data_IF_922859382716
#
_entry.id   IF_922859382716
#
_cell.length_a   1.000
_cell.length_b   1.000
_cell.length_c   1.000
_cell.angle_alpha   90.00
_cell.angle_beta   90.00
_cell.angle_gamma   90.00
#
_symmetry.space_group_name_H-M   'P 1'
#
loop_
_entity.id
_entity.type
_entity.pdbx_description
1 polymer ?
#
# COMPACT_ATOMS: atom_id res chain seq x y z
N UNK A 1 -4.31 -20.88 -1.02
CA UNK A 1 -3.76 -20.52 -2.22
C UNK A 1 -2.86 -21.79 -2.23
N UNK A 2 -2.62 -21.97 -3.83
CA UNK A 2 -1.32 -23.01 -4.18
C UNK A 2 -0.12 -21.99 -5.13
N UNK A 3 1.27 -22.28 -4.64
CA UNK A 3 1.93 -21.65 -5.58
C UNK A 3 2.70 -22.39 -6.66
N UNK A 4 2.78 -21.48 -7.90
CA UNK A 4 2.84 -22.32 -9.25
C UNK A 4 3.80 -21.10 -9.67
N UNK A 5 4.69 -22.04 -10.14
CA UNK A 5 6.03 -21.24 -10.41
C UNK A 5 5.85 -21.61 -11.98
N UNK A 6 5.94 -20.88 -13.07
CA UNK A 6 5.59 -20.97 -14.40
C UNK A 6 6.45 -20.27 -15.22
N UNK A 7 7.31 -21.65 -15.70
CA UNK A 7 8.25 -21.44 -16.64
C UNK A 7 8.41 -21.66 -18.29
N UNK A 8 9.12 -21.22 -18.63
CA UNK A 8 9.30 -21.75 -20.28
C UNK A 8 9.97 -22.93 -20.72
N UNK A 9 9.37 -23.79 -21.45
CA UNK A 9 9.91 -25.25 -21.37
C UNK A 9 11.67 -25.26 -21.84
N UNK A 10 12.24 -23.92 -22.57
CA UNK A 10 13.38 -24.14 -22.70
C UNK A 10 14.68 -23.60 -21.60
N UNK A 11 13.80 -23.21 -20.49
CA UNK A 11 14.49 -22.42 -19.43
C UNK A 11 13.86 -23.70 -17.85
N UNK A 12 14.50 -24.75 -18.03
CA UNK A 12 13.63 -25.49 -17.02
C UNK A 12 14.57 -25.07 -15.24
N UNK A 13 13.27 -25.25 -14.90
CA UNK A 13 13.66 -25.01 -13.46
C UNK A 13 14.10 -26.30 -12.62
N UNK A 14 15.74 -26.09 -11.73
CA UNK A 14 16.37 -26.59 -11.40
C UNK A 14 16.21 -26.54 -10.03
N UNK A 15 15.16 -26.18 -9.48
CA UNK A 15 15.71 -26.08 -7.78
C UNK A 15 14.74 -26.42 -7.31
N UNK A 16 14.62 -27.24 -6.07
CA UNK A 16 13.64 -27.96 -5.61
C UNK A 16 13.17 -27.40 -4.31
N UNK A 17 12.33 -26.63 -4.94
CA UNK A 17 11.10 -25.83 -3.43
C UNK A 17 10.11 -26.22 -2.84
N UNK A 18 9.94 -26.85 -1.47
CA UNK A 18 8.76 -27.47 -0.82
C UNK A 18 7.70 -26.48 -1.22
N UNK A 19 6.62 -27.65 -1.50
CA UNK A 19 5.47 -26.86 -1.50
C UNK A 19 4.78 -25.92 -2.96
N UNK A 20 5.51 -25.74 -3.91
CA UNK A 20 5.87 -24.92 -4.90
C UNK A 20 5.55 -26.19 -6.16
N UNK A 21 4.66 -26.02 -7.00
CA UNK A 21 4.31 -26.37 -8.15
C UNK A 21 5.14 -25.84 -9.73
N UNK A 22 6.00 -26.66 -10.24
CA UNK A 22 6.52 -25.87 -11.32
C UNK A 22 5.90 -26.49 -12.63
N UNK A 23 5.43 -25.93 -13.09
CA UNK A 23 4.88 -25.74 -14.60
C UNK A 23 5.12 -25.35 -15.89
N UNK A 24 4.83 -25.36 -17.10
CA UNK A 24 5.21 -24.77 -18.20
C UNK A 24 4.27 -23.53 -18.55
N UNK A 25 4.21 -22.85 -19.11
CA UNK A 25 3.54 -21.25 -19.58
C UNK A 25 2.73 -21.96 -20.66
N UNK A 26 3.02 -23.24 -21.17
CA UNK A 26 2.15 -24.08 -22.06
C UNK A 26 1.15 -24.71 -21.46
N UNK A 27 1.22 -25.51 -20.10
CA UNK A 27 0.15 -26.03 -19.92
C UNK A 27 -0.85 -25.13 -19.18
N UNK A 28 -0.21 -24.17 -17.99
CA UNK A 28 -1.18 -23.24 -17.59
C UNK A 28 -2.19 -22.85 -18.36
N UNK A 29 -1.41 -21.93 -19.97
CA UNK A 29 -2.49 -21.49 -20.95
C UNK A 29 -3.61 -22.32 -21.35
N UNK A 30 -3.22 -23.96 -21.45
CA UNK A 30 -3.87 -24.87 -22.83
C UNK A 30 -4.36 -25.92 -21.88
N UNK A 31 -3.72 -26.58 -20.66
CA UNK A 31 -4.72 -27.53 -19.92
C UNK A 31 -5.96 -26.90 -19.21
N UNK A 32 -7.00 -27.43 -19.23
CA UNK A 32 -8.42 -26.91 -18.71
C UNK A 32 -8.21 -27.35 -17.19
N UNK A 33 -6.91 -28.01 -16.15
CA UNK A 33 -7.08 -28.24 -15.17
C UNK A 33 -6.46 -26.56 -14.65
N UNK A 34 -5.84 -26.36 -15.59
CA UNK A 34 -5.72 -24.61 -14.69
C UNK A 34 -6.63 -23.75 -14.61
N UNK A 35 -7.02 -23.75 -16.01
CA UNK A 35 -8.54 -23.01 -16.01
C UNK A 35 -9.24 -22.91 -15.56
N UNK A 36 -9.12 -23.95 -14.90
CA UNK A 36 -11.20 -24.18 -13.35
C UNK A 36 -10.63 -24.20 -11.97
N UNK A 37 -9.15 -24.44 -11.95
CA UNK A 37 -8.53 -23.67 -10.44
C UNK A 37 -8.82 -22.70 -10.42
N UNK A 38 -9.67 -22.07 -8.85
CA UNK A 38 -10.15 -20.96 -7.79
C UNK A 38 -8.49 -20.37 -7.84
N UNK A 39 -8.22 -19.46 -7.31
CA UNK A 39 -7.31 -18.77 -6.90
C UNK A 39 -6.26 -19.60 -6.67
N UNK A 40 -4.95 -19.25 -7.58
CA UNK A 40 -3.97 -19.65 -7.55
C UNK A 40 -2.75 -18.57 -7.59
N UNK A 41 -1.56 -18.89 -6.71
CA UNK A 41 -0.38 -17.93 -6.61
C UNK A 41 0.62 -17.93 -7.67
N UNK A 42 1.04 -17.25 -8.56
CA UNK A 42 1.87 -17.50 -9.93
C UNK A 42 2.62 -16.91 -9.87
N UNK A 43 3.83 -17.36 -10.08
CA UNK A 43 5.12 -16.71 -10.16
C UNK A 43 5.81 -17.24 -11.63
N UNK A 44 5.52 -15.95 -12.56
CA UNK A 44 5.84 -15.92 -13.63
C UNK A 44 6.94 -15.91 -14.24
N UNK A 45 7.54 -16.97 -14.53
CA UNK A 45 9.20 -16.80 -14.75
C UNK A 45 9.71 -17.28 -15.94
N UNK A 46 8.47 -16.81 -16.79
CA UNK A 46 8.94 -17.07 -18.59
C UNK A 46 9.69 -16.48 -19.24
N UNK A 47 10.83 -16.71 -19.75
CA UNK A 47 12.11 -15.95 -20.45
C UNK A 47 12.09 -14.65 -21.06
N UNK A 48 10.69 -14.52 -21.87
CA UNK A 48 10.36 -13.25 -22.43
C UNK A 48 8.87 -12.91 -21.83
N UNK A 49 8.33 -11.95 -22.08
CA UNK A 49 7.14 -10.76 -21.52
C UNK A 49 6.84 -10.15 -22.83
N UNK A 50 7.23 -10.06 -23.97
CA UNK A 50 6.74 -9.49 -24.95
C UNK A 50 5.39 -9.85 -25.80
N UNK A 51 4.97 -8.40 -26.45
CA UNK A 51 3.60 -8.67 -26.59
C UNK A 51 3.58 -10.28 -27.42
N UNK A 52 2.14 -10.98 -26.85
CA UNK A 52 1.76 -11.85 -27.51
C UNK A 52 2.77 -12.97 -27.19
N UNK A 53 3.30 -13.19 -26.39
CA UNK A 53 4.09 -14.22 -25.58
C UNK A 53 4.02 -14.96 -24.87
N UNK A 54 3.90 -16.22 -24.73
CA UNK A 54 3.16 -17.06 -23.50
C UNK A 54 3.58 -16.94 -22.14
N UNK A 55 4.86 -15.80 -21.83
CA UNK A 55 5.16 -15.33 -20.75
C UNK A 55 3.87 -13.85 -20.26
N UNK A 56 3.59 -13.09 -21.84
CA UNK A 56 2.14 -12.43 -21.29
C UNK A 56 0.88 -12.89 -21.49
N UNK A 57 1.17 -13.60 -21.65
CA UNK A 57 -0.97 -14.30 -21.92
C UNK A 57 -0.24 -15.09 -20.68
N UNK A 58 0.22 -16.13 -20.21
CA UNK A 58 0.24 -16.41 -18.46
C UNK A 58 -0.23 -14.55 -17.91
N UNK A 59 0.68 -13.99 -17.43
CA UNK A 59 0.05 -12.86 -16.68
C UNK A 59 -1.14 -12.14 -16.99
N UNK A 60 -1.65 -11.94 -18.11
CA UNK A 60 -2.73 -11.64 -18.42
C UNK A 60 -3.98 -12.85 -18.24
N UNK A 61 -4.08 -13.65 -18.57
CA UNK A 61 -4.91 -15.15 -18.34
C UNK A 61 -5.31 -15.18 -16.94
N UNK A 62 -3.88 -15.00 -15.68
CA UNK A 62 -3.69 -15.04 -14.80
C UNK A 62 -4.61 -14.27 -13.96
N UNK A 63 -4.51 -13.21 -14.42
CA UNK A 63 -5.21 -11.97 -13.34
C UNK A 63 -6.39 -11.77 -13.89
N UNK A 64 -6.98 -12.44 -14.97
CA UNK A 64 -8.32 -12.30 -15.78
C UNK A 64 -9.18 -13.61 -15.05
N UNK A 65 -8.25 -14.55 -14.76
CA UNK A 65 -9.08 -15.63 -14.06
C UNK A 65 -8.86 -15.47 -12.72
N UNK A 66 -8.67 -14.02 -11.86
CA UNK A 66 -8.85 -13.75 -10.56
C UNK A 66 -7.56 -15.00 -9.72
N UNK A 67 -6.30 -14.84 -10.59
CA UNK A 67 -5.21 -15.47 -9.97
C UNK A 67 -4.64 -14.41 -9.39
N UNK A 68 -3.51 -14.73 -8.63
CA UNK A 68 -2.63 -13.51 -8.14
C UNK A 68 -1.53 -14.05 -8.95
N UNK A 69 -1.07 -13.27 -9.86
CA UNK A 69 0.36 -13.53 -10.66
C UNK A 69 1.24 -11.79 -10.46
N UNK A 70 2.30 -12.77 -10.82
CA UNK A 70 3.56 -12.09 -10.35
C UNK A 70 5.17 -12.14 -11.62
N UNK A 71 5.41 -11.04 -12.44
CA UNK A 71 4.84 -10.18 -12.29
C UNK A 71 3.15 -10.32 -13.00
N UNK A 72 2.75 -9.01 -12.94
CA UNK A 72 1.53 -8.48 -13.51
C UNK A 72 1.79 -8.12 -14.71
N UNK A 73 0.62 -7.53 -15.14
CA UNK A 73 0.26 -7.01 -16.50
C UNK A 73 1.42 -5.81 -16.75
N UNK A 74 0.54 -5.20 -15.93
CA UNK A 74 1.05 -3.60 -15.61
C UNK A 74 2.72 -3.34 -15.27
N UNK A 75 3.08 -4.23 -14.48
CA UNK A 75 4.62 -5.05 -14.17
C UNK A 75 5.15 -4.85 -15.52
N UNK A 76 4.84 -5.68 -16.15
CA UNK A 76 5.36 -5.92 -17.52
C UNK A 76 5.48 -4.51 -18.26
N UNK A 77 4.54 -4.02 -17.88
CA UNK A 77 4.68 -2.69 -18.79
C UNK A 77 5.48 -1.42 -18.55
N UNK A 78 5.38 -1.42 -17.19
CA UNK A 78 6.17 -0.19 -16.07
C UNK A 78 7.76 -0.84 -16.86
N UNK A 79 8.13 -2.16 -16.77
CA UNK A 79 9.46 -2.44 -16.71
C UNK A 79 10.07 -2.40 -18.10
N UNK A 80 9.15 -2.13 -19.00
CA UNK A 80 9.35 -2.13 -20.32
C UNK A 80 9.71 -0.10 -20.95
N UNK A 81 9.50 0.61 -19.64
CA UNK A 81 9.32 1.88 -20.31
C UNK A 81 10.21 2.69 -19.64
N UNK A 82 11.69 3.26 -19.57
CA UNK A 82 12.94 4.01 -19.05
C UNK A 82 12.00 4.58 -18.38
N UNK A 83 11.34 5.43 -19.11
CA UNK A 83 10.29 6.89 -18.08
C UNK A 83 9.70 6.20 -16.85
N UNK A 84 9.16 5.43 -17.13
CA UNK A 84 8.11 4.83 -16.27
C UNK A 84 9.20 4.09 -14.75
N UNK A 85 9.99 3.54 -15.53
CA UNK A 85 11.17 3.31 -14.39
C UNK A 85 11.68 4.05 -13.37
N UNK A 86 12.42 5.28 -13.73
CA UNK A 86 12.91 6.34 -13.12
C UNK A 86 11.93 7.23 -12.51
N UNK A 87 10.60 7.12 -13.04
CA UNK A 87 9.65 7.93 -12.21
C UNK A 87 8.97 6.78 -10.81
N UNK A 88 8.66 5.91 -11.20
CA UNK A 88 8.32 4.93 -10.05
C UNK A 88 10.08 4.70 -9.02
N UNK A 89 11.18 5.22 -9.52
CA UNK A 89 12.19 4.61 -8.29
C UNK A 89 12.59 6.25 -7.75
N UNK A 90 11.71 7.19 -8.23
CA UNK A 90 12.54 8.44 -7.55
C UNK A 90 12.37 8.65 -6.08
N UNK A 91 11.46 7.97 -5.49
CA UNK A 91 11.56 8.06 -3.95
C UNK A 91 12.69 7.14 -3.39
N UNK A 92 13.57 6.28 -3.96
CA UNK A 92 14.41 5.55 -3.73
C UNK A 92 15.66 6.56 -4.00
N UNK A 93 15.65 7.25 -4.77
CA UNK A 93 17.28 7.97 -5.25
C UNK A 93 17.98 8.65 -4.12
N UNK A 94 17.73 8.91 -3.13
CA UNK A 94 18.74 8.63 -2.05
C UNK A 94 19.15 7.86 -1.64
N UNK A 95 18.13 6.54 -1.33
CA UNK A 95 18.57 5.04 -0.89
C UNK A 95 19.87 4.16 -1.95
N UNK A 96 19.56 4.41 -3.17
CA UNK A 96 20.54 4.43 -4.79
C UNK A 96 21.82 4.59 -4.44
N UNK A 97 21.52 6.52 -4.05
CA UNK A 97 23.00 7.46 -4.03
C UNK A 97 24.33 6.57 -2.86
N UNK A 98 23.33 6.38 -1.29
CA UNK A 98 23.73 5.85 -0.57
C UNK A 98 24.54 4.42 -0.40
N UNK A 99 23.84 3.62 -0.92
CA UNK A 99 23.73 2.29 -1.37
C UNK A 99 24.84 1.90 -2.10
N UNK A 100 24.90 2.73 -3.36
CA UNK A 100 26.17 3.15 -4.64
C UNK A 100 27.40 3.96 -3.87
N UNK A 101 26.99 4.65 -3.14
CA UNK A 101 28.32 6.04 -2.96
C UNK A 101 29.97 5.35 -2.63
N UNK A 102 30.20 4.17 -2.66
CA UNK A 102 31.48 3.18 -2.64
C UNK A 102 31.83 2.92 -4.06
N UNK A 103 30.81 2.82 -4.48
CA UNK A 103 31.41 2.25 -6.03
C UNK A 103 32.51 3.27 -7.06
N UNK A 104 33.38 2.69 -7.15
CA UNK A 104 34.32 3.93 -8.42
C UNK A 104 33.84 3.86 -9.62
N UNK A 105 33.09 2.92 -10.54
CA UNK A 105 32.62 2.45 -11.44
C UNK A 105 31.22 3.94 -12.10
N UNK A 106 31.00 4.32 -13.33
CA UNK A 106 30.09 4.61 -13.99
C UNK A 106 29.25 4.06 -14.04
N UNK A 107 28.77 2.82 -14.46
CA UNK A 107 27.52 1.74 -14.08
C UNK A 107 27.88 0.63 -13.62
N UNK A 108 26.81 0.00 -12.63
CA UNK A 108 26.43 -0.58 -11.83
C UNK A 108 25.27 -2.08 -12.12
N UNK A 109 25.33 -3.16 -12.67
CA UNK A 109 24.21 -3.81 -12.44
C UNK A 109 24.02 -4.81 -11.60
N UNK A 110 22.72 -4.58 -10.71
CA UNK A 110 22.43 -5.61 -9.42
C UNK A 110 21.36 -6.43 -10.00
N UNK A 111 21.63 -7.78 -9.67
CA UNK A 111 20.82 -8.89 -10.05
C UNK A 111 20.39 -9.48 -8.53
N UNK A 112 18.67 -9.34 -8.45
CA UNK A 112 18.07 -9.64 -7.64
C UNK A 112 17.10 -10.59 -7.34
N UNK A 113 16.93 -11.51 -6.87
CA UNK A 113 16.35 -13.16 -6.52
C UNK A 113 15.54 -12.73 -5.73
N UNK A 114 14.13 -12.89 -5.27
CA UNK A 114 12.80 -13.01 -4.79
C UNK A 114 13.13 -11.69 -3.35
N UNK A 115 13.47 -10.36 -4.03
CA UNK A 115 14.12 -9.61 -2.97
C UNK A 115 15.67 -9.39 -2.37
N UNK A 116 16.26 -10.39 -2.87
CA UNK A 116 17.57 -10.59 -2.19
C UNK A 116 18.77 -10.68 -3.11
N UNK A 117 19.86 -10.04 -2.82
CA UNK A 117 21.15 -10.15 -3.70
C UNK A 117 22.11 -10.98 -2.99
N UNK A 118 23.15 -11.74 -3.63
CA UNK A 118 24.01 -12.37 -2.90
C UNK A 118 25.54 -11.46 -2.32
N UNK A 119 25.27 -10.48 -2.21
CA UNK A 119 26.15 -9.15 -1.89
C UNK A 119 25.06 -8.40 -0.62
N UNK A 120 24.99 -9.04 0.32
CA UNK A 120 24.18 -8.43 1.91
C UNK A 120 23.86 -6.84 2.00
N UNK A 121 25.11 -6.21 1.58
CA UNK A 121 25.12 -4.98 1.56
C UNK A 121 24.41 -4.07 0.84
N UNK A 122 23.78 -4.76 -0.30
CA UNK A 122 22.63 -3.67 -1.16
C UNK A 122 21.09 -4.59 -0.84
N UNK A 123 21.04 -5.68 0.32
CA UNK A 123 19.41 -6.41 0.29
C UNK A 123 18.60 -5.01 0.53
N UNK A 124 18.72 -4.46 1.09
CA UNK A 124 17.77 -3.11 1.87
C UNK A 124 17.54 -2.76 0.02
N UNK A 125 18.29 -2.25 -0.27
CA UNK A 125 18.11 -1.67 -2.14
C UNK A 125 16.98 -2.58 -2.66
N UNK A 126 17.63 -4.04 -2.73
CA UNK A 126 16.77 -4.97 -3.34
C UNK A 126 15.43 -5.36 -3.13
N UNK A 127 15.18 -4.95 -1.76
CA UNK A 127 13.70 -5.41 -1.10
C UNK A 127 12.73 -4.16 -1.41
N UNK A 128 13.35 -3.44 -1.54
CA UNK A 128 12.44 -2.11 -2.43
C UNK A 128 12.49 -2.15 -3.66
N UNK A 129 13.02 -2.61 -4.45
CA UNK A 129 13.29 -2.11 -5.58
C UNK A 129 12.48 -3.79 -6.45
N UNK A 130 12.30 -5.22 -5.10
CA UNK A 130 11.59 -5.98 -5.67
C UNK A 130 10.08 -5.70 -5.60
N UNK A 131 10.01 -5.05 -4.28
CA UNK A 131 8.72 -4.61 -3.62
C UNK A 131 7.83 -3.41 -4.89
N UNK A 132 8.74 -2.51 -5.44
CA UNK A 132 8.45 -1.66 -6.09
C UNK A 132 7.68 -2.62 -7.74
N UNK A 133 8.77 -3.02 -8.22
CA UNK A 133 8.49 -3.92 -9.40
C UNK A 133 7.71 -5.34 -9.52
N UNK A 134 7.72 -5.75 -8.24
CA UNK A 134 7.47 -6.77 -8.03
C UNK A 134 7.45 -8.48 -8.86
N UNK A 135 8.40 -8.48 -9.43
CA UNK A 135 8.66 -9.37 -10.14
C UNK A 135 9.68 -10.39 -9.17
N UNK A 136 9.94 -11.81 -10.13
CA UNK A 136 10.67 -12.61 -8.84
C UNK A 136 12.20 -12.39 -9.08
N UNK A 137 12.78 -12.38 -10.43
CA UNK A 137 13.84 -12.35 -10.47
C UNK A 137 13.94 -11.10 -11.31
N UNK A 138 14.99 -10.10 -11.60
CA UNK A 138 15.29 -8.76 -11.86
C UNK A 138 16.20 -8.30 -11.54
N UNK A 139 16.77 -7.61 -12.98
CA UNK A 139 18.29 -6.97 -12.83
C UNK A 139 18.13 -5.45 -13.21
N UNK A 140 18.62 -4.97 -11.95
CA UNK A 140 18.53 -3.40 -11.83
C UNK A 140 19.93 -2.53 -12.55
N UNK A 141 19.80 -1.68 -13.21
CA UNK A 141 20.63 -0.91 -14.16
C UNK A 141 21.01 0.12 -13.63
N UNK A 142 22.07 0.62 -13.58
CA UNK A 142 22.48 2.04 -12.72
C UNK A 142 23.84 2.41 -13.70
N UNK A 143 23.74 3.91 -13.81
CA UNK A 143 24.75 4.89 -14.36
C UNK A 143 24.82 6.29 -13.65
N UNK A 144 25.84 6.32 -13.37
CA UNK A 144 26.30 7.66 -12.55
C UNK A 144 26.76 8.47 -13.41
N UNK A 145 25.81 9.62 -12.98
CA UNK A 145 26.42 11.05 -14.34
C UNK A 145 27.26 11.76 -13.76
N UNK A 146 27.71 12.57 -14.74
CA UNK A 146 28.95 13.46 -14.13
C UNK A 146 29.04 13.97 -13.47
N UNK A 147 28.01 14.42 -12.78
CA UNK A 147 27.94 15.04 -11.12
C UNK A 147 28.28 13.74 -10.01
N UNK A 148 28.34 13.02 -10.64
CA UNK A 148 28.72 11.71 -9.38
C UNK A 148 27.70 10.78 -9.19
N UNK A 149 26.50 10.87 -9.50
CA UNK A 149 25.07 10.91 -8.55
C UNK A 149 24.65 9.32 -9.57
N UNK A 150 23.93 8.94 -8.93
CA UNK A 150 23.78 7.29 -8.97
C UNK A 150 22.27 7.93 -9.36
N UNK A 151 21.61 6.67 -10.53
CA UNK A 151 20.48 6.77 -10.81
C UNK A 151 19.66 5.63 -11.86
N UNK A 152 18.80 5.09 -11.75
CA UNK A 152 18.42 3.77 -11.62
C UNK A 152 18.10 4.19 -13.56
N UNK A 153 18.27 3.40 -14.22
CA UNK A 153 18.42 3.86 -16.29
C UNK A 153 17.46 2.88 -16.39
N UNK A 154 17.36 1.67 -16.16
CA UNK A 154 16.65 0.67 -15.85
C UNK A 154 16.24 -1.05 -15.45
N UNK A 155 15.28 -1.19 -15.19
CA UNK A 155 14.76 -2.63 -14.64
C UNK A 155 14.45 -3.67 -15.61
N UNK A 156 15.11 -4.75 -15.78
CA UNK A 156 14.41 -6.36 -16.22
C UNK A 156 14.25 -7.42 -15.81
N UNK A 157 13.54 -8.37 -16.20
CA UNK A 157 13.05 -9.36 -15.53
C UNK A 157 14.53 -10.09 -16.01
N UNK A 158 15.03 -11.27 -15.36
CA UNK A 158 16.14 -12.10 -15.45
C UNK A 158 15.44 -13.39 -15.82
N UNK A 159 15.81 -14.27 -17.14
CA UNK A 159 15.00 -15.52 -17.02
C UNK A 159 16.19 -16.59 -15.96
N UNK A 160 15.95 -17.78 -15.82
CA UNK A 160 16.09 -18.70 -14.93
C UNK A 160 17.57 -19.09 -15.55
N UNK A 161 17.56 -19.54 -16.52
CA UNK A 161 19.13 -19.88 -17.84
C UNK A 161 19.92 -18.75 -17.89
N UNK A 162 19.98 -17.56 -17.22
CA UNK A 162 20.98 -16.26 -16.97
C UNK A 162 20.88 -16.13 -15.90
N UNK A 163 20.43 -17.13 -14.81
CA UNK A 163 21.46 -17.15 -13.33
C UNK A 163 22.99 -17.78 -13.63
N UNK A 164 24.10 -16.98 -12.81
CA UNK A 164 25.14 -17.74 -12.68
C UNK A 164 25.45 -18.64 -12.18
N UNK A 165 25.68 -19.65 -12.62
CA UNK A 165 26.29 -20.91 -11.50
C UNK A 165 26.56 -20.75 -10.40
N UNK A 166 27.44 -19.92 -9.98
CA UNK A 166 28.15 -19.45 -8.64
C UNK A 166 26.64 -18.51 -7.80
N UNK A 167 25.62 -18.24 -8.40
CA UNK A 167 24.36 -17.59 -7.74
C UNK A 167 23.36 -18.60 -7.77
N UNK A 168 23.90 -20.22 -8.42
CA UNK A 168 22.24 -20.97 -7.82
C UNK A 168 21.91 -21.27 -6.45
N UNK A 169 22.77 -21.62 -5.86
CA UNK A 169 22.52 -21.75 -4.25
C UNK A 169 22.11 -21.05 -3.77
N UNK A 170 22.12 -19.59 -4.01
CA UNK A 170 21.96 -18.52 -3.20
C UNK A 170 20.04 -18.26 -4.10
N UNK A 171 19.99 -18.58 -4.72
CA UNK A 171 18.58 -18.15 -5.69
C UNK A 171 17.91 -19.22 -4.80
N UNK A 172 18.20 -20.58 -4.83
CA UNK A 172 17.46 -21.98 -4.12
C UNK A 172 17.27 -21.41 -2.91
N UNK A 173 18.23 -21.03 -1.97
CA UNK A 173 18.26 -20.46 -0.14
C UNK A 173 16.64 -19.46 -0.45
N UNK A 174 17.35 -18.38 -1.14
CA UNK A 174 16.15 -17.11 -1.23
C UNK A 174 14.94 -17.33 -1.93
N UNK A 175 15.19 -18.22 -2.81
CA UNK A 175 13.20 -19.48 -3.22
C UNK A 175 12.98 -19.92 -1.67
N UNK A 176 13.83 -21.24 -1.33
CA UNK A 176 13.10 -21.65 -0.22
C UNK A 176 13.11 -20.70 0.95
N UNK A 177 13.69 -19.77 1.27
CA UNK A 177 12.79 -19.04 2.30
C UNK A 177 11.85 -18.33 2.02
N UNK A 178 11.66 -17.13 0.63
CA UNK A 178 10.52 -16.78 0.80
C UNK A 178 9.17 -17.79 0.00
N UNK A 179 9.08 -18.95 0.09
CA UNK A 179 8.36 -20.13 -0.11
C UNK A 179 8.41 -20.72 0.94
N UNK A 180 8.96 -20.41 2.31
CA UNK A 180 9.08 -21.10 3.80
C UNK A 180 8.01 -20.27 4.34
N UNK A 181 8.90 -18.79 4.33
CA UNK A 181 7.79 -17.81 4.53
C UNK A 181 6.28 -18.11 4.16
N UNK A 182 6.32 -18.21 3.12
CA UNK A 182 5.27 -19.01 2.50
C UNK A 182 4.59 -20.41 2.70
N UNK A 183 5.34 -20.75 3.56
CA UNK A 183 4.82 -22.34 3.95
C UNK A 183 4.94 -23.06 5.43
N UNK A 184 3.50 -22.55 6.35
CA UNK A 184 3.75 -22.96 7.61
C UNK A 184 3.15 -24.65 7.40
N UNK A 185 3.76 -25.42 7.85
CA UNK A 185 3.71 -26.54 8.30
C UNK A 185 3.05 -26.57 9.81
N UNK A 186 1.84 -26.96 9.49
CA UNK A 186 0.65 -26.98 10.67
C UNK A 186 0.63 -26.21 11.35
N UNK A 187 -0.16 -25.19 10.85
CA UNK A 187 -1.66 -24.42 11.55
C UNK A 187 -2.41 -24.31 10.17
N UNK A 188 -3.38 -25.00 11.14
CA UNK A 188 -4.71 -25.03 9.40
C UNK A 188 -4.38 -23.46 9.42
N UNK A 189 -3.75 -23.11 7.81
CA UNK A 189 -3.90 -21.53 7.33
C UNK A 189 -4.72 -20.94 7.19
N UNK A 190 -5.41 -19.98 7.71
CA UNK A 190 -6.46 -19.17 7.45
C UNK A 190 -7.11 -18.96 6.23
N UNK A 191 -7.78 -19.66 5.61
CA UNK A 191 -7.50 -19.06 4.22
C UNK A 191 -8.49 -17.54 4.07
N UNK A 192 -7.76 -16.64 4.02
CA UNK A 192 -8.21 -15.55 3.59
C UNK A 192 -9.01 -15.29 3.00
N UNK A 193 -10.59 -15.13 2.95
CA UNK A 193 -10.71 -14.76 1.11
C UNK A 193 -10.96 -13.29 0.58
N UNK A 194 -10.45 -12.51 1.13
CA UNK A 194 -10.21 -10.86 0.82
C UNK A 194 -8.88 -10.27 1.88
N UNK A 195 -8.77 -9.49 1.01
CA UNK A 195 -7.22 -8.91 1.33
C UNK A 195 -7.79 -7.41 2.22
N UNK A 196 -7.58 -6.99 3.47
CA UNK A 196 -7.61 -6.03 4.14
C UNK A 196 -6.36 -5.02 4.33
N UNK A 197 -6.33 -3.64 3.88
CA UNK A 197 -5.43 -2.95 4.03
C UNK A 197 -5.80 -2.50 5.83
N UNK A 198 -5.17 -1.63 5.88
CA UNK A 198 -5.11 -0.72 7.79
C UNK A 198 -4.40 0.46 7.45
N UNK A 199 -4.71 1.04 6.97
CA UNK A 199 -3.80 2.61 6.50
C UNK A 199 -3.62 3.13 8.30
N UNK A 200 -2.04 3.64 8.44
CA UNK A 200 -1.61 3.80 9.40
C UNK A 200 -0.39 5.18 9.33
N UNK A 201 -0.31 5.49 10.32
CA UNK A 201 0.85 6.47 10.84
C UNK A 201 1.57 6.64 11.64
N UNK A 202 2.88 5.64 11.59
CA UNK A 202 3.30 5.56 13.22
C UNK A 202 3.88 7.04 13.80
N UNK A 203 4.66 7.78 12.89
CA UNK A 203 4.65 9.16 13.71
C UNK A 203 3.70 10.29 14.07
N UNK A 204 2.17 9.65 14.03
CA UNK A 204 1.15 10.59 14.39
C UNK A 204 1.16 10.89 15.66
N UNK A 205 1.04 12.02 16.23
CA UNK A 205 1.08 12.75 17.48
C UNK A 205 -0.35 12.38 18.29
N UNK A 206 -1.34 12.22 17.72
CA UNK A 206 -2.28 11.61 18.27
C UNK A 206 -3.11 10.65 17.24
N UNK A 207 -2.53 9.16 17.22
CA UNK A 207 -3.10 8.51 16.28
C UNK A 207 -4.35 8.23 17.02
N UNK A 208 -5.58 7.85 15.73
CA UNK A 208 -6.69 7.13 16.44
C UNK A 208 -6.83 5.85 17.12
N UNK A 209 -5.82 5.15 17.29
CA UNK A 209 -5.75 3.40 17.39
C UNK A 209 -3.71 3.66 17.88
N UNK A 210 -4.08 3.12 18.90
CA UNK A 210 -2.52 2.63 19.48
C UNK A 210 -2.36 1.20 18.80
N UNK A 211 -0.98 1.15 19.44
CA UNK A 211 -0.60 -0.74 18.48
C UNK A 211 -1.37 -1.79 19.39
N UNK A 212 -1.69 -2.19 20.48
CA UNK A 212 -2.81 -2.53 21.29
C UNK A 212 -4.12 -2.71 19.94
N UNK A 213 -4.96 -1.49 20.24
CA UNK A 213 -5.83 -1.74 19.24
C UNK A 213 -5.80 -2.14 17.74
N UNK A 214 -4.61 -1.57 17.17
CA UNK A 214 -4.38 -2.34 15.87
C UNK A 214 -3.68 -3.87 15.63
N UNK A 215 -3.54 -4.48 16.62
CA UNK A 215 -3.60 -6.10 17.01
C UNK A 215 -4.93 -6.61 16.88
N UNK A 216 -5.55 -5.73 17.47
CA UNK A 216 -7.03 -6.16 17.89
C UNK A 216 -7.62 -6.30 16.36
N UNK A 217 -7.58 -5.25 15.93
CA UNK A 217 -8.26 -5.05 14.52
C UNK A 217 -7.70 -6.15 13.33
N UNK A 218 -6.07 -6.11 13.73
CA UNK A 218 -6.01 -7.53 12.67
C UNK A 218 -6.33 -8.80 13.42
N UNK A 219 -6.21 -9.24 14.01
CA UNK A 219 -6.86 -10.50 14.64
C UNK A 219 -8.45 -10.33 14.56
N UNK A 220 -8.62 -9.56 14.94
CA UNK A 220 -10.60 -9.83 13.90
C UNK A 220 -10.78 -9.79 12.70
N UNK A 221 -10.37 -8.79 12.13
CA UNK A 221 -9.99 -9.02 10.41
C UNK A 221 -9.51 -10.48 10.12
N UNK A 222 -8.76 -10.89 10.51
CA UNK A 222 -8.36 -12.21 10.66
C UNK A 222 -8.73 -13.32 10.51
N UNK A 223 -9.81 -13.26 11.88
CA UNK A 223 -10.90 -14.22 12.13
C UNK A 223 -12.14 -14.02 11.28
N UNK A 224 -12.40 -12.97 10.80
CA UNK A 224 -13.38 -12.98 9.37
C UNK A 224 -13.04 -13.47 8.40
N UNK A 225 -11.58 -14.12 8.22
CA UNK A 225 -11.43 -14.04 6.71
C UNK A 225 -10.68 -13.27 5.94
N UNK A 226 -10.46 -11.89 6.53
CA UNK A 226 -9.64 -11.14 5.92
C UNK A 226 -8.06 -11.35 6.06
N UNK A 227 -6.84 -11.19 4.99
CA UNK A 227 -5.38 -11.20 5.02
C UNK A 227 -5.11 -9.66 5.63
N UNK A 228 -4.92 -9.32 6.67
CA UNK A 228 -4.63 -7.99 7.03
C UNK A 228 -3.69 -7.60 6.87
N UNK A 229 -3.18 -6.26 6.40
CA UNK A 229 -1.88 -5.73 6.28
C UNK A 229 -1.65 -4.04 6.85
N UNK A 230 -1.03 -3.74 7.71
CA UNK A 230 -1.05 -2.63 8.32
C UNK A 230 -0.37 -1.65 6.74
N UNK A 231 -0.49 -0.51 6.16
CA UNK A 231 -0.11 -0.21 5.15
C UNK A 231 0.18 1.75 5.69
N UNK A 232 1.25 2.04 4.95
CA UNK A 232 1.56 3.34 5.34
C UNK A 232 1.10 4.47 4.01
N UNK A 233 1.67 6.04 4.02
CA UNK A 233 1.09 6.68 3.07
C UNK A 233 1.80 6.39 1.59
N UNK A 234 3.08 5.81 1.83
CA UNK A 234 4.18 4.97 0.35
C UNK A 234 3.48 4.16 -0.14
N UNK A 235 2.10 3.49 0.14
CA UNK A 235 1.79 2.12 0.05
C UNK A 235 0.30 2.71 -0.95
N UNK A 236 0.02 4.35 -0.86
CA UNK A 236 -1.17 4.28 -2.02
C UNK A 236 -1.00 4.00 -3.44
N UNK A 237 0.11 3.71 -4.11
CA UNK A 237 -0.02 3.01 -5.96
C UNK A 237 -0.57 1.37 -5.60
N UNK A 238 -0.29 1.17 -4.79
CA UNK A 238 -0.32 -0.36 -4.57
C UNK A 238 -1.95 -0.44 -3.52
N UNK A 239 -2.92 0.11 -3.34
CA UNK A 239 -4.43 0.68 -2.92
C UNK A 239 -4.94 -0.45 -3.39
N UNK A 240 -4.69 -0.56 -4.80
CA UNK A 240 -5.86 -1.30 -5.43
C UNK A 240 -5.68 -3.29 -5.78
N UNK A 241 -4.70 -3.57 -4.77
CA UNK A 241 -4.26 -4.53 -4.28
C UNK A 241 -5.14 -5.65 -3.24
N UNK A 242 -5.89 -4.15 -2.55
CA UNK A 242 -6.64 -5.03 -1.57
C UNK A 242 -8.42 -5.05 -2.25
N UNK A 243 -9.10 -5.72 -1.39
CA UNK A 243 -10.60 -5.63 -1.21
C UNK A 243 -10.95 -4.41 -0.71
N UNK A 244 -10.30 -4.27 0.19
CA UNK A 244 -11.08 -3.42 1.83
C UNK A 244 -9.49 -2.43 2.11
N UNK A 245 -10.62 -0.95 2.69
CA UNK A 245 -9.25 -0.57 3.65
C UNK A 245 -10.24 0.24 4.53
N UNK A 246 -8.97 0.17 5.55
CA UNK A 246 -9.61 0.78 7.17
C UNK A 246 -8.55 1.98 7.32
N UNK A 247 -9.06 3.30 7.72
CA UNK A 247 -8.21 4.28 7.68
C UNK A 247 -8.02 4.64 9.35
N UNK A 248 -6.95 4.09 9.77
CA UNK A 248 -6.83 4.55 11.33
C UNK A 248 -5.30 5.40 11.30
N UNK A 249 -5.74 6.40 10.63
CA UNK A 249 -5.28 7.91 10.64
C UNK A 249 -5.91 8.83 10.73
N UNK A 250 -5.35 10.21 11.25
CA UNK A 250 -6.38 11.63 11.03
C UNK A 250 -6.91 11.74 9.51
N UNK A 251 -8.75 11.85 9.53
CA UNK A 251 -9.33 11.95 8.09
C UNK A 251 -9.36 13.46 8.18
N UNK A 252 -9.12 13.96 7.28
CA UNK A 252 -9.57 15.52 6.33
C UNK A 252 -9.22 15.37 5.53
N UNK A 253 -10.50 16.25 4.90
CA UNK A 253 -10.86 16.71 3.08
C UNK A 253 -9.45 17.24 2.68
N UNK A 254 -8.75 18.15 3.27
CA UNK A 254 -7.33 17.96 2.69
C UNK A 254 -6.34 17.39 3.00
N UNK A 255 -6.40 16.36 2.98
CA UNK A 255 -5.15 15.48 3.13
C UNK A 255 -4.93 14.22 2.48
N UNK A 256 -4.05 13.19 2.57
CA UNK A 256 -3.73 11.93 1.70
C UNK A 256 -5.05 11.00 1.88
N UNK A 257 -4.82 10.88 3.46
CA UNK A 257 -6.18 10.40 3.83
C UNK A 257 -7.79 10.31 2.86
N UNK A 258 -8.08 11.58 2.52
CA UNK A 258 -8.93 11.53 1.49
C UNK A 258 -8.46 11.09 0.83
N UNK A 259 -7.59 11.36 -0.06
CA UNK A 259 -7.26 10.87 -1.53
C UNK A 259 -6.74 9.32 -1.68
N UNK A 260 -6.47 8.64 -0.42
CA UNK A 260 -6.94 7.02 -0.81
C UNK A 260 -8.02 6.39 -0.56
N UNK A 261 -8.88 6.98 0.41
CA UNK A 261 -10.90 7.05 0.14
C UNK A 261 -10.82 6.49 -1.11
N UNK A 262 -10.38 7.93 -1.79
CA UNK A 262 -11.39 8.58 -3.24
C UNK A 262 -10.84 6.99 -4.31
N UNK A 263 -9.53 7.13 -4.22
CA UNK A 263 -8.62 6.13 -5.11
C UNK A 263 -9.41 4.33 -4.27
N UNK A 264 -9.35 4.33 -3.43
CA UNK A 264 -9.99 2.85 -2.79
C UNK A 264 -11.29 2.83 -3.10
N UNK A 265 -12.34 3.71 -3.19
CA UNK A 265 -13.25 3.85 -3.68
C UNK A 265 -13.72 3.92 -5.35
N UNK A 266 -12.89 3.90 -6.21
CA UNK A 266 -13.04 4.29 -7.24
C UNK A 266 -12.50 3.22 -7.82
N UNK A 267 -11.58 2.37 -7.20
CA UNK A 267 -10.61 0.87 -7.52
C UNK A 267 -11.95 -0.01 -7.23
N UNK A 268 -13.02 0.19 -6.51
CA UNK A 268 -14.66 -0.78 -5.99
C UNK A 268 -13.77 -1.48 -4.56
N UNK A 269 -13.09 -0.98 -4.30
CA UNK A 269 -12.52 -1.94 -2.12
C UNK A 269 -13.66 -1.15 -1.50
N UNK A 270 -13.91 -1.92 -0.79
CA UNK A 270 -14.70 -1.50 0.74
C UNK A 270 -14.68 -0.52 1.75
N UNK A 271 -14.31 0.80 1.72
CA UNK A 271 -13.70 1.63 2.28
C UNK A 271 -14.08 2.19 3.84
N UNK A 272 -13.51 2.32 4.82
CA UNK A 272 -14.07 2.62 5.87
C UNK A 272 -12.66 3.99 6.46
N UNK A 273 -12.55 4.96 6.67
CA UNK A 273 -13.92 5.82 6.32
C UNK A 273 -14.21 6.15 4.99
N UNK A 274 -14.89 6.14 4.18
CA UNK A 274 -15.47 6.21 2.92
C UNK A 274 -15.71 7.90 2.38
N UNK A 275 -15.25 7.98 1.58
CA UNK A 275 -15.03 9.83 0.86
C UNK A 275 -15.92 10.54 1.69
N UNK A 276 -17.49 9.95 1.28
CA UNK A 276 -18.33 10.70 1.73
C UNK A 276 -18.37 10.92 3.47
N UNK A 277 -17.84 10.17 3.52
CA UNK A 277 -18.00 9.85 5.13
C UNK A 277 -17.45 11.28 5.97
N UNK A 278 -15.95 11.23 5.51
CA UNK A 278 -14.72 11.86 5.31
C UNK A 278 -15.17 13.45 5.51
N UNK A 279 -16.08 14.08 4.58
CA UNK A 279 -16.51 15.41 4.36
C UNK A 279 -17.29 15.51 5.19
N UNK A 280 -18.29 14.98 5.62
CA UNK A 280 -19.41 14.74 6.45
C UNK A 280 -19.13 15.26 7.93
N UNK A 281 -18.28 13.98 8.18
CA UNK A 281 -17.93 13.79 9.51
C UNK A 281 -16.84 14.79 9.98
N UNK A 282 -16.22 14.92 9.00
CA UNK A 282 -14.90 16.34 9.49
C UNK A 282 -15.61 17.20 9.96
N UNK A 283 -17.07 17.88 9.58
CA UNK A 283 -17.56 19.21 10.09
C UNK A 283 -18.41 19.13 10.24
N UNK A 284 -18.64 20.00 11.48
CA UNK A 284 -19.16 19.96 13.10
C UNK A 284 -20.58 21.03 12.69
N UNK A 285 -20.40 21.97 11.57
CA UNK A 285 -21.53 22.56 11.48
C UNK A 285 -22.48 22.21 10.35
N UNK A 286 -21.64 21.03 9.74
CA UNK A 286 -22.41 20.43 8.85
C UNK A 286 -23.33 19.33 10.30
N UNK A 287 -22.54 18.43 10.50
CA UNK A 287 -23.33 17.44 11.49
C UNK A 287 -24.41 18.01 12.59
N UNK A 288 -24.24 19.83 12.80
CA UNK A 288 -24.80 19.77 13.83
C UNK A 288 -26.12 20.29 12.99
N UNK A 289 -26.35 20.89 11.92
CA UNK A 289 -27.87 20.96 10.57
C UNK A 289 -28.36 19.72 10.48
N UNK A 290 -27.43 18.92 10.03
CA UNK A 290 -27.98 17.42 9.67
C UNK A 290 -28.62 16.91 11.18
N UNK A 291 -28.00 16.86 12.36
CA UNK A 291 -28.76 16.58 13.57
C UNK A 291 -30.17 17.10 13.89
N UNK A 292 -30.10 18.75 14.25
CA UNK A 292 -31.27 19.56 13.84
C UNK A 292 -32.57 19.39 12.90
N UNK A 293 -32.03 19.02 12.03
CA UNK A 293 -32.86 18.68 10.98
C UNK A 293 -33.65 17.15 10.74
N UNK A 294 -32.81 16.34 11.34
CA UNK A 294 -33.09 14.89 11.68
C UNK A 294 -33.86 14.91 13.38
N UNK A 295 -34.12 15.92 13.75
CA UNK A 295 -34.68 15.63 15.15
C UNK A 295 -33.86 15.14 16.19
N UNK A 296 -32.78 14.99 16.09
CA UNK A 296 -31.93 13.88 17.08
C UNK A 296 -31.81 15.21 18.30
N UNK A 297 -32.23 14.41 19.28
CA UNK A 297 -31.91 14.62 20.62
C UNK A 297 -30.14 15.12 20.79
N UNK A 298 -29.83 16.81 20.48
CA UNK A 298 -28.28 17.27 20.83
C UNK A 298 -28.76 18.33 21.54
N UNK A 299 -27.49 18.70 22.69
CA UNK A 299 -27.19 19.95 22.78
C UNK A 299 -27.39 21.32 21.68
N UNK A 300 -28.16 22.07 22.83
CA UNK A 300 -28.26 23.50 21.97
C UNK A 300 -26.90 23.81 21.35
N UNK A 301 -26.81 23.85 19.83
CA UNK A 301 -25.46 24.47 19.34
C UNK A 301 -25.53 25.35 18.48
N UNK A 302 -25.03 27.10 18.52
CA UNK A 302 -25.24 27.66 17.47
C UNK A 302 -24.07 28.28 16.84
N UNK A 303 -24.22 28.66 15.52
CA UNK A 303 -22.76 28.98 14.47
C UNK A 303 -22.83 30.08 14.81
N UNK A 304 -21.30 30.60 15.41
CA UNK A 304 -20.44 32.03 15.92
C UNK A 304 -19.74 32.30 14.37
N UNK A 305 -19.87 33.79 14.34
CA UNK A 305 -19.70 34.50 13.15
C UNK A 305 -19.80 36.14 13.83
N UNK A 306 -18.56 36.84 13.01
CA UNK A 306 -18.16 38.00 13.97
C UNK A 306 -19.44 38.94 14.26
N UNK A 307 -21.13 38.58 13.76
CA UNK A 307 -22.20 39.42 13.77
C UNK A 307 -23.01 39.12 14.45
N UNK A 308 -22.63 37.74 15.24
CA UNK A 308 -23.89 37.37 15.63
C UNK A 308 -23.33 36.84 17.50
N UNK A 309 -22.20 37.62 18.02
CA UNK A 309 -21.86 36.55 19.32
C UNK A 309 -22.68 36.77 20.29
N UNK A 310 -23.20 38.68 20.27
CA UNK A 310 -23.87 38.75 21.46
C UNK A 310 -25.35 37.74 21.44
N UNK A 311 -26.08 37.42 20.17
CA UNK A 311 -27.30 36.83 20.26
C UNK A 311 -27.14 35.48 20.57
N UNK A 312 -26.19 34.64 20.51
CA UNK A 312 -25.47 33.58 20.88
C UNK A 312 -25.13 33.13 22.68
N UNK A 313 -24.61 34.28 23.05
CA UNK A 313 -24.91 34.25 24.05
C UNK A 313 -26.54 34.42 25.54
N UNK A 314 -27.17 35.15 24.73
CA UNK A 314 -28.70 34.87 24.63
C UNK A 314 -29.30 33.79 24.83
N UNK A 315 -28.52 33.18 23.88
CA UNK A 315 -29.44 31.27 23.33
C UNK A 315 -28.71 30.68 24.30
N UNK A 316 -27.57 30.48 24.94
CA UNK A 316 -26.68 29.32 24.96
C UNK A 316 -26.72 29.66 26.29
N UNK A 317 -26.50 30.62 27.08
CA UNK A 317 -26.04 31.02 28.45
C UNK A 317 -24.61 30.52 28.40
N UNK A 318 -24.53 30.40 30.13
CA UNK A 318 -23.00 29.48 30.22
C UNK A 318 -23.17 28.74 31.55
N UNK A 319 -22.52 28.13 31.69
CA UNK A 319 -20.93 27.67 31.43
C UNK A 319 -21.05 27.11 29.53
N UNK A 320 -20.29 27.49 28.69
CA UNK A 320 -20.61 26.95 27.25
C UNK A 320 -19.39 26.52 26.73
N UNK A 321 -19.44 25.60 25.98
CA UNK A 321 -18.04 25.19 25.09
C UNK A 321 -18.06 26.00 23.93
N UNK A 322 -16.99 26.68 23.49
CA UNK A 322 -16.22 26.94 22.18
C UNK A 322 -15.71 25.68 21.54
N UNK A 323 -15.50 25.84 20.71
CA UNK A 323 -14.90 24.59 19.37
C UNK A 323 -14.81 25.25 18.04
N UNK A 324 -13.78 24.74 17.54
CA UNK A 324 -13.52 25.00 16.30
C UNK A 324 -14.57 24.02 14.98
N UNK A 325 -14.70 24.70 13.58
CA UNK A 325 -15.64 23.39 13.30
C UNK A 325 -14.89 22.36 12.80
N UNK A 326 -13.60 22.85 12.33
CA UNK A 326 -12.67 21.24 11.88
C UNK A 326 -11.87 20.61 12.37
N UNK A 327 -12.07 21.23 14.00
CA UNK A 327 -10.41 20.74 14.45
C UNK A 327 -10.72 19.34 14.90
N UNK A 328 -10.01 18.65 15.70
CA UNK A 328 -10.15 17.18 15.87
C UNK A 328 -9.12 16.92 17.59
N UNK A 329 -9.19 15.94 18.41
CA UNK A 329 -8.84 15.19 19.13
C UNK A 329 -8.72 16.81 20.82
N UNK A 330 -9.78 17.38 20.48
CA UNK A 330 -10.24 18.77 21.59
C UNK A 330 -9.44 19.72 21.63
N UNK A 331 -8.83 19.80 20.11
CA UNK A 331 -7.66 21.04 19.81
C UNK A 331 -9.16 22.21 19.58
N UNK A 332 -8.69 23.30 20.53
CA UNK A 332 -9.64 24.37 19.83
C UNK A 332 -10.73 24.23 20.49
N UNK A 333 -11.04 23.45 21.61
CA UNK A 333 -12.07 23.11 22.61
C UNK A 333 -12.23 23.98 23.68
N UNK A 334 -12.70 24.87 24.14
CA UNK A 334 -12.51 25.53 25.55
C UNK A 334 -14.00 25.74 26.32
N UNK A 335 -14.26 25.67 27.78
CA UNK A 335 -15.03 25.72 28.38
C UNK A 335 -15.09 27.14 29.09
N UNK A 336 -15.89 27.95 28.63
CA UNK A 336 -15.95 29.56 28.89
C UNK A 336 -17.24 29.60 30.02
N UNK A 337 -16.89 30.35 31.08
CA UNK A 337 -17.79 30.26 32.54
C UNK A 337 -18.39 31.86 32.32
N UNK A 338 -18.19 32.39 31.94
CA UNK A 338 -18.78 34.07 31.85
C UNK A 338 -18.70 34.75 30.54
N UNK A 339 -19.49 35.83 30.01
CA UNK A 339 -19.37 36.74 29.17
C UNK A 339 -17.48 37.50 28.44
N UNK A 340 -17.11 37.41 29.56
CA UNK A 340 -15.49 38.04 29.15
C UNK A 340 -15.05 37.28 28.56
N UNK A 341 -14.74 35.57 29.44
CA UNK A 341 -13.89 34.55 28.58
C UNK A 341 -14.55 34.25 27.21
N UNK A 342 -16.28 34.12 26.76
CA UNK A 342 -16.53 33.97 26.09
C UNK A 342 -16.14 34.78 24.84
N UNK A 343 -15.88 36.26 24.80
CA UNK A 343 -15.60 37.21 24.24
C UNK A 343 -14.04 37.35 23.43
N UNK A 344 -13.31 36.73 24.85
CA UNK A 344 -11.99 36.52 24.31
C UNK A 344 -11.61 35.38 23.78
N UNK A 345 -12.34 34.29 24.02
CA UNK A 345 -12.29 33.27 23.52
C UNK A 345 -12.23 32.94 22.11
N UNK A 346 -13.83 33.43 21.88
CA UNK A 346 -14.35 33.94 20.78
C UNK A 346 -13.75 34.21 19.26
N UNK A 347 -13.48 35.96 19.65
CA UNK A 347 -12.39 36.68 18.77
C UNK A 347 -11.16 36.26 18.34
N UNK A 348 -10.65 34.93 19.43
CA UNK A 348 -9.22 34.20 18.85
C UNK A 348 -9.31 33.23 17.58
N UNK A 349 -10.64 32.86 18.49
CA UNK A 349 -11.00 31.50 17.20
C UNK A 349 -11.56 32.27 16.05
N UNK A 350 -12.30 33.39 16.07
CA UNK A 350 -12.63 34.08 14.81
C UNK A 350 -11.31 34.67 13.75
N UNK A 351 -10.40 35.09 14.87
CA UNK A 351 -8.93 35.60 14.01
C UNK A 351 -8.12 34.89 13.13
N UNK A 352 -8.33 32.70 13.57
CA UNK A 352 -7.67 31.90 12.70
C UNK A 352 -8.40 31.56 11.97
N UNK A 353 -9.60 32.15 10.97
CA UNK A 353 -10.44 31.62 10.34
C UNK A 353 -10.62 32.88 9.56
#
# INVERSE_FOLDING_TARGET
MEDYIVISRTDPWEFDIPGVKVITAREFLLDPIYANKKKMRIFNLSQTYAYQSFGYYVSLLAAARGHKVIPNISTIQDMKSSVVVKILSQELDDLIKKSLASLVSEQFVLSIYFGHNVAKKYDRLSQKLFNLFQTPFIRAYFVKNDKGVWSLQNIKPIPSSEIPVDHKPYVEEFAREYFADSNPGFKKRKTYQYDLAILVHPDEKHPPSDEKALAKFARAGEKLGFNVSLIEREDFPHIAEYDALFIRTTTQVNHYTYHFAQRATAEGLVVIDDPLSIVRCSNKVYLSELMRRQKLKTPRTELIYKDNLKTVVDALGFPCVLKQPDSSFSLGVVKVKDEQEYFKVAKELLSKS
#
